data_IF_255036918061
#
_entry.id   IF_255036918061
#
_cell.length_a   1.000
_cell.length_b   1.000
_cell.length_c   1.000
_cell.angle_alpha   90.00
_cell.angle_beta   90.00
_cell.angle_gamma   90.00
#
_symmetry.space_group_name_H-M   'P 1'
#
loop_
_entity.id
_entity.type
_entity.pdbx_description
1 polymer ?
#
# COMPACT_ATOMS: atom_id res chain seq x y z
N UNK A 1 41.18 26.28 71.46
CA UNK A 1 41.64 25.91 70.19
C UNK A 1 40.93 24.71 69.65
N UNK A 2 40.83 24.92 68.88
CA UNK A 2 40.60 23.47 67.89
C UNK A 2 38.90 22.74 68.08
N UNK A 3 37.82 22.64 66.91
CA UNK A 3 36.68 21.87 66.38
C UNK A 3 37.73 20.79 65.80
N UNK A 4 37.20 19.85 65.07
CA UNK A 4 35.54 19.37 64.85
C UNK A 4 35.35 17.95 64.77
N UNK A 5 34.20 17.17 64.88
CA UNK A 5 33.57 17.25 63.19
C UNK A 5 32.42 16.39 63.97
N UNK A 6 31.79 17.10 62.59
CA UNK A 6 30.28 16.53 62.36
C UNK A 6 30.30 15.12 61.53
N UNK A 7 29.36 14.36 61.92
CA UNK A 7 29.16 13.27 60.68
C UNK A 7 27.86 13.81 60.02
N UNK A 8 27.95 14.10 58.74
CA UNK A 8 26.70 14.47 57.72
C UNK A 8 26.79 12.72 57.55
N UNK A 9 25.32 12.27 57.58
CA UNK A 9 24.60 10.61 56.79
C UNK A 9 24.15 11.17 55.24
N UNK A 10 25.58 11.11 54.41
CA UNK A 10 24.77 11.34 53.14
C UNK A 10 23.78 10.02 52.91
N UNK A 11 22.86 9.75 52.12
CA UNK A 11 22.26 8.80 51.94
C UNK A 11 22.27 8.55 50.24
N UNK A 12 22.57 7.93 49.46
CA UNK A 12 22.78 7.69 47.73
C UNK A 12 21.52 7.73 47.50
N UNK A 13 20.44 8.32 46.98
CA UNK A 13 19.31 8.05 46.33
C UNK A 13 19.61 7.18 44.96
N UNK A 14 20.27 5.81 44.73
CA UNK A 14 19.96 5.04 43.45
C UNK A 14 18.86 5.78 42.39
N UNK A 15 18.75 6.24 41.78
CA UNK A 15 18.04 6.72 41.06
C UNK A 15 18.58 5.66 39.63
N UNK A 16 17.13 4.58 39.76
CA UNK A 16 16.95 3.57 38.73
C UNK A 16 16.50 3.83 37.59
N UNK A 17 17.20 4.71 36.50
CA UNK A 17 16.79 5.08 35.05
C UNK A 17 15.98 3.54 34.63
N UNK A 18 14.47 3.22 34.65
CA UNK A 18 13.23 2.50 33.90
C UNK A 18 14.06 2.93 32.36
N UNK A 19 14.44 2.32 31.24
CA UNK A 19 14.83 2.49 30.19
C UNK A 19 13.17 1.94 29.57
N UNK A 20 12.14 2.48 29.32
CA UNK A 20 10.97 2.49 29.06
C UNK A 20 11.50 2.05 27.45
N UNK A 21 11.80 0.89 27.06
CA UNK A 21 12.08 0.03 25.38
C UNK A 21 10.97 0.48 25.27
N UNK A 22 10.41 1.74 24.67
CA UNK A 22 9.32 1.91 23.25
C UNK A 22 9.12 0.59 22.07
N UNK A 23 8.91 -0.23 22.44
CA UNK A 23 8.52 -0.79 20.97
C UNK A 23 7.58 -0.09 20.28
N UNK A 24 8.69 0.25 19.21
CA UNK A 24 8.47 0.84 18.16
C UNK A 24 8.26 -0.74 17.30
N UNK A 25 6.84 -0.92 17.32
CA UNK A 25 6.41 -1.96 15.87
C UNK A 25 6.55 -1.47 14.75
N UNK A 26 7.98 -1.45 13.98
CA UNK A 26 7.90 -1.26 12.79
C UNK A 26 7.27 -1.80 12.06
N UNK A 27 6.10 -1.73 11.29
CA UNK A 27 5.36 -2.08 10.37
C UNK A 27 5.80 -2.21 9.10
N UNK A 28 6.59 -2.68 8.48
CA UNK A 28 6.93 -2.44 7.27
C UNK A 28 5.98 -1.86 6.29
N UNK A 29 6.69 -0.91 5.89
CA UNK A 29 5.64 0.14 4.80
C UNK A 29 4.69 -0.42 3.51
N UNK A 30 3.73 -0.47 3.37
CA UNK A 30 2.49 -0.69 2.58
C UNK A 30 3.60 -0.86 0.85
N UNK A 31 4.03 0.19 0.98
CA UNK A 31 4.68 0.44 -0.76
C UNK A 31 6.06 -1.30 -0.59
N UNK A 32 6.71 -1.26 0.34
CA UNK A 32 7.49 -2.27 0.46
C UNK A 32 6.91 -3.79 0.08
N UNK A 33 5.69 -3.82 1.18
CA UNK A 33 4.97 -5.28 0.75
C UNK A 33 4.17 -4.89 -1.02
N UNK A 34 4.35 -4.57 -1.47
CA UNK A 34 3.55 -4.02 -2.83
C UNK A 34 4.86 -5.01 -3.90
N UNK A 35 6.10 -3.76 -3.45
CA UNK A 35 7.16 -4.14 -4.13
C UNK A 35 8.00 -5.41 -3.64
N UNK A 36 7.50 -6.11 -2.61
CA UNK A 36 7.83 -8.08 -2.57
C UNK A 36 7.20 -8.53 -3.62
N UNK A 37 5.98 -8.24 -3.87
CA UNK A 37 5.54 -9.02 -5.18
C UNK A 37 6.74 -8.94 -6.41
N UNK A 38 6.45 -10.46 -6.49
CA UNK A 38 7.08 -10.79 -8.52
C UNK A 38 6.33 -9.91 -9.22
N UNK A 39 6.97 -9.28 -9.81
CA UNK A 39 6.25 -8.05 -10.67
C UNK A 39 6.25 -8.71 -12.57
N UNK A 40 6.17 -10.01 -13.06
CA UNK A 40 7.11 -10.75 -14.28
C UNK A 40 6.07 -10.73 -15.18
N UNK A 41 5.02 -10.50 -15.31
CA UNK A 41 3.62 -10.16 -16.27
C UNK A 41 3.81 -8.87 -16.96
N UNK A 42 3.67 -8.39 -18.15
CA UNK A 42 3.41 -6.78 -18.27
C UNK A 42 1.77 -6.74 -18.14
N UNK A 43 0.85 -7.78 -18.37
CA UNK A 43 -0.83 -7.28 -18.01
C UNK A 43 -1.41 -7.63 -16.59
N UNK A 44 -0.48 -8.12 -16.16
CA UNK A 44 -0.72 -8.39 -14.61
C UNK A 44 -0.90 -7.10 -13.96
N UNK A 45 -1.56 -6.86 -12.59
CA UNK A 45 -1.84 -5.99 -11.91
C UNK A 45 -2.14 -6.16 -10.54
N UNK A 46 -1.79 -5.22 -9.54
CA UNK A 46 -2.40 -5.05 -8.10
C UNK A 46 -3.69 -4.77 -7.54
N UNK A 47 -4.09 -5.54 -6.59
CA UNK A 47 -5.75 -5.14 -5.99
C UNK A 47 -5.64 -4.98 -5.07
N UNK A 48 -5.79 -3.63 -4.30
CA UNK A 48 -6.38 -3.86 -2.53
C UNK A 48 -7.65 -3.56 -2.69
N UNK A 49 -8.32 -4.51 -2.06
CA UNK A 49 -9.89 -4.73 -2.08
C UNK A 49 -10.18 -4.34 -0.80
N UNK A 50 -11.29 -4.16 -0.80
CA UNK A 50 -12.14 -3.57 0.46
C UNK A 50 -12.20 -4.50 1.77
N UNK A 51 -11.59 -5.95 1.13
CA UNK A 51 -11.45 -7.01 2.56
C UNK A 51 -10.44 -6.54 3.06
N UNK A 52 -9.70 -5.21 2.51
CA UNK A 52 -8.09 -5.23 2.96
C UNK A 52 -6.68 -6.24 2.47
N UNK A 53 -7.29 -6.87 1.60
CA UNK A 53 -6.16 -7.86 1.19
C UNK A 53 -5.50 -6.79 -0.10
N UNK A 54 -3.91 -6.71 0.09
CA UNK A 54 -3.86 -6.48 -1.31
C UNK A 54 -3.04 -7.93 -2.37
N UNK A 55 -3.43 -8.13 -3.48
CA UNK A 55 -3.76 -8.92 -3.87
C UNK A 55 -3.01 -9.04 -5.25
N UNK A 56 -2.01 -9.81 -5.95
CA UNK A 56 -1.22 -9.46 -7.55
C UNK A 56 -2.46 -10.49 -8.44
N UNK A 57 -2.88 -9.91 -9.17
CA UNK A 57 -4.04 -11.03 -10.26
C UNK A 57 -3.75 -10.50 -11.71
N UNK A 58 -3.75 -11.83 -12.01
CA UNK A 58 -3.65 -11.99 -13.55
C UNK A 58 -4.17 -11.21 -14.80
N UNK A 59 -4.36 -11.33 -15.66
CA UNK A 59 -5.30 -10.23 -16.43
C UNK A 59 -6.39 -11.35 -16.60
N UNK A 60 -6.37 -12.49 -16.25
CA UNK A 60 -7.44 -13.30 -16.25
C UNK A 60 -8.01 -13.47 -15.38
N UNK A 61 -7.84 -12.60 -14.19
CA UNK A 61 -8.76 -12.72 -12.95
C UNK A 61 -8.23 -13.60 -11.68
N UNK A 62 -7.47 -13.97 -12.08
CA UNK A 62 -6.36 -15.40 -11.13
C UNK A 62 -5.33 -14.60 -9.90
N UNK A 63 -5.34 -15.01 -8.89
CA UNK A 63 -4.54 -14.37 -7.81
C UNK A 63 -3.53 -15.44 -8.06
N UNK A 64 -2.32 -14.70 -7.72
CA UNK A 64 -0.99 -15.39 -8.03
C UNK A 64 -0.58 -15.28 -6.70
N UNK A 65 -0.34 -13.94 -6.12
CA UNK A 65 0.02 -13.98 -4.93
C UNK A 65 -0.91 -12.62 -3.81
N UNK A 66 -0.97 -12.95 -2.58
CA UNK A 66 -1.32 -11.90 -1.86
C UNK A 66 -0.70 -11.43 0.06
N UNK A 67 -1.08 -10.13 0.41
CA UNK A 67 -0.69 -9.88 1.05
C UNK A 67 -2.18 -8.59 2.18
N UNK A 68 -1.45 -9.54 3.01
CA UNK A 68 -2.84 -9.21 3.88
C UNK A 68 -2.27 -7.81 4.42
N UNK A 69 -2.98 -6.33 4.34
CA UNK A 69 -2.65 -5.56 4.76
C UNK A 69 -3.70 -4.83 6.36
N UNK A 70 -2.61 -4.09 7.05
CA UNK A 70 -3.13 -3.81 8.51
C UNK A 70 -3.96 -2.60 8.01
N UNK A 71 -4.80 -2.05 9.22
CA UNK A 71 -5.26 -0.92 9.34
C UNK A 71 -4.54 0.59 8.82
N UNK A 72 -2.97 0.77 9.93
CA UNK A 72 -2.22 1.17 9.13
C UNK A 72 -1.40 1.56 8.02
N UNK A 73 -1.22 -0.03 7.12
CA UNK A 73 -0.54 0.11 6.19
C UNK A 73 -1.88 0.54 5.53
N UNK A 74 -2.96 0.23 5.18
CA UNK A 74 -4.14 0.92 4.04
C UNK A 74 -4.26 2.12 4.39
N UNK A 75 -4.15 2.77 5.69
CA UNK A 75 -3.92 4.19 5.87
C UNK A 75 -2.84 4.96 5.03
N UNK A 76 -1.83 4.45 5.16
CA UNK A 76 -0.46 4.94 4.43
C UNK A 76 -0.46 4.88 3.07
N UNK A 77 -1.19 3.86 2.39
CA UNK A 77 -1.64 3.67 1.11
C UNK A 77 -2.84 4.67 0.80
N UNK A 78 -4.05 4.89 1.13
CA UNK A 78 -4.70 5.82 0.90
C UNK A 78 -4.22 7.37 0.63
N UNK A 79 -3.06 8.02 2.03
CA UNK A 79 -2.86 8.78 2.38
C UNK A 79 -1.76 9.27 0.97
N UNK A 80 -0.62 8.33 0.25
CA UNK A 80 0.30 8.42 -0.24
C UNK A 80 -0.15 8.50 -1.72
N UNK A 81 -1.35 8.53 -2.09
CA UNK A 81 -2.51 8.47 -3.63
C UNK A 81 -3.51 9.63 -3.18
N UNK A 82 -3.81 10.17 -2.24
CA UNK A 82 -4.64 11.44 -1.86
C UNK A 82 -4.51 12.05 -3.16
N UNK A 83 -3.61 12.88 -3.72
CA UNK A 83 -3.01 14.03 -4.60
C UNK A 83 -3.48 13.58 -6.16
N UNK A 84 -3.90 12.10 -6.14
CA UNK A 84 -3.92 11.57 -7.92
C UNK A 84 -5.63 11.15 -7.52
N UNK A 85 -6.12 11.43 -6.55
CA UNK A 85 -8.28 10.80 -6.46
C UNK A 85 -8.21 11.89 -6.50
N UNK A 86 -10.01 12.37 -7.13
CA UNK A 86 -10.62 13.50 -6.40
C UNK A 86 -11.24 13.31 -5.14
N UNK A 87 -11.59 14.63 -4.58
CA UNK A 87 -12.40 14.76 -3.47
C UNK A 87 -13.41 14.04 -3.22
N UNK A 88 -13.91 13.57 -3.28
CA UNK A 88 -15.09 12.31 -4.30
C UNK A 88 -15.17 10.83 -3.88
N UNK A 89 -13.77 10.58 -4.31
CA UNK A 89 -12.79 9.18 -4.87
C UNK A 89 -12.79 9.20 -3.39
N UNK A 90 -11.74 10.22 -3.17
CA UNK A 90 -10.84 10.12 -1.67
C UNK A 90 -11.90 9.75 -0.59
N UNK A 91 -13.09 10.81 -0.68
CA UNK A 91 -13.95 10.38 0.48
C UNK A 91 -14.60 9.15 0.37
N UNK A 92 -14.75 8.36 -0.54
CA UNK A 92 -14.82 7.17 -0.88
C UNK A 92 -14.48 6.07 -0.12
N UNK A 93 -13.07 6.17 -0.83
CA UNK A 93 -11.76 5.27 -0.50
C UNK A 93 -12.07 5.19 1.18
N UNK A 94 -12.00 6.77 1.71
CA UNK A 94 -11.75 6.85 3.63
C UNK A 94 -13.33 5.63 4.36
N UNK A 95 -13.95 5.96 3.25
CA UNK A 95 -15.24 5.21 4.02
C UNK A 95 -15.40 3.91 4.09
N UNK A 96 -14.98 3.51 2.33
CA UNK A 96 -14.91 1.74 2.16
C UNK A 96 -13.96 1.02 3.30
N UNK A 97 -12.73 1.85 3.27
CA UNK A 97 -11.49 1.01 3.92
C UNK A 97 -11.61 1.30 5.57
N UNK A 98 -12.76 2.15 5.87
CA UNK A 98 -12.56 2.64 7.31
C UNK A 98 -13.11 0.98 8.27
N UNK A 99 -12.19 1.17 9.13
CA UNK A 99 -11.81 -0.10 10.39
C UNK A 99 -11.71 -1.23 9.36
N UNK A 100 -11.07 -1.26 7.97
CA UNK A 100 -10.64 -2.66 7.46
C UNK A 100 -9.50 -3.21 7.99
N UNK A 101 -9.15 -4.44 8.41
CA UNK A 101 -8.30 -4.83 8.94
C UNK A 101 -7.84 -6.72 7.75
N UNK A 102 -7.15 -6.12 6.38
CA UNK A 102 -6.75 -7.77 6.39
C UNK A 102 -6.68 -8.70 6.64
N UNK A 103 -5.90 -8.85 7.96
CA UNK A 103 -5.00 -9.61 8.87
C UNK A 103 -6.17 -10.54 9.23
N UNK A 104 -7.93 -9.99 9.26
CA UNK A 104 -9.01 -11.17 9.29
C UNK A 104 -9.38 -12.06 8.46
N UNK A 105 -8.97 -11.29 7.16
CA UNK A 105 -9.32 -12.57 5.85
C UNK A 105 -8.46 -13.83 6.70
N UNK A 106 -8.89 -15.01 6.22
CA UNK A 106 -8.35 -16.37 6.23
C UNK A 106 -8.67 -17.27 5.29
N UNK A 107 -8.06 -17.99 4.81
CA UNK A 107 -8.32 -19.54 4.28
C UNK A 107 -8.09 -19.24 2.74
N UNK A 108 -8.85 -19.91 2.18
CA UNK A 108 -9.09 -20.13 0.14
C UNK A 108 -9.95 -19.00 0.28
N UNK A 109 -10.45 -17.75 1.02
CA UNK A 109 -10.67 -15.95 0.85
C UNK A 109 -9.78 -15.56 0.06
N UNK A 110 -7.98 -15.60 0.38
CA UNK A 110 -7.40 -14.88 -0.06
C UNK A 110 -6.90 -15.13 -1.68
N UNK A 111 -6.77 -16.15 -1.62
CA UNK A 111 -6.84 -16.85 -3.26
C UNK A 111 -7.66 -16.27 -3.83
N UNK A 112 -9.39 -17.00 -3.16
CA UNK A 112 -10.79 -16.99 -4.67
C UNK A 112 -11.16 -15.89 -3.74
N UNK A 113 -11.36 -14.48 -3.20
CA UNK A 113 -11.85 -13.71 -2.83
C UNK A 113 -13.61 -13.73 -3.57
N UNK A 114 -14.78 -13.06 -2.69
CA UNK A 114 -15.68 -13.73 -3.23
C UNK A 114 -16.19 -12.19 -4.56
N UNK A 115 -16.89 -12.63 -5.23
CA UNK A 115 -17.12 -11.80 -6.22
C UNK A 115 -17.34 -10.25 -6.26
N UNK A 116 -17.79 -9.60 -4.99
CA UNK A 116 -17.58 -8.20 -5.11
C UNK A 116 -16.74 -7.65 -4.69
N UNK A 117 -15.69 -8.44 -4.44
CA UNK A 117 -14.20 -7.85 -4.25
C UNK A 117 -13.29 -7.82 -4.88
N UNK A 118 -13.80 -8.92 -6.17
CA UNK A 118 -13.17 -8.73 -7.84
C UNK A 118 -13.09 -6.92 -7.98
N UNK A 119 -12.17 -6.65 -8.92
CA UNK A 119 -12.06 -4.82 -9.61
C UNK A 119 -13.17 -4.83 -10.55
N UNK A 120 -13.72 -4.45 -10.53
CA UNK A 120 -14.76 -4.23 -11.61
C UNK A 120 -14.26 -4.37 -13.16
N UNK A 121 -13.09 -4.24 -13.78
CA UNK A 121 -12.93 -4.95 -15.34
C UNK A 121 -12.85 -7.01 -14.81
N UNK A 122 -13.18 -6.86 -14.26
CA UNK A 122 -13.59 -8.58 -13.67
C UNK A 122 -14.84 -8.85 -14.07
N UNK A 123 -15.83 -7.96 -13.83
CA UNK A 123 -16.96 -8.12 -13.90
C UNK A 123 -17.69 -7.53 -15.01
N UNK A 124 -16.29 -6.88 -16.06
CA UNK A 124 -17.42 -6.10 -17.30
C UNK A 124 -16.56 -7.26 -18.69
N UNK A 125 -15.27 -7.54 -18.55
CA UNK A 125 -15.15 -8.74 -18.81
C UNK A 125 -15.94 -9.91 -19.87
N UNK A 126 -16.51 -9.93 -19.40
CA UNK A 126 -17.69 -10.89 -20.47
C UNK A 126 -18.24 -10.56 -21.16
N UNK A 127 -18.02 -9.14 -21.57
CA UNK A 127 -18.52 -8.45 -22.54
C UNK A 127 -17.26 -7.61 -23.19
N UNK A 128 -17.25 -7.36 -24.61
CA UNK A 128 -16.52 -6.24 -25.56
C UNK A 128 -15.20 -5.88 -25.27
N UNK A 129 -14.94 -6.29 -26.19
CA UNK A 129 -13.21 -6.41 -26.81
C UNK A 129 -13.16 -4.68 -26.92
N UNK A 130 -11.48 -4.30 -27.66
CA UNK A 130 -11.25 -3.24 -27.94
C UNK A 130 -11.49 -2.04 -28.49
N UNK A 131 -10.73 -0.83 -27.44
CA UNK A 131 -10.38 0.48 -28.11
C UNK A 131 -8.74 1.13 -27.78
N UNK A 132 -8.05 0.43 -28.54
CA UNK A 132 -6.66 0.76 -28.41
C UNK A 132 -6.88 2.47 -28.90
N UNK A 133 -6.15 3.65 -27.67
CA UNK A 133 -5.68 4.71 -28.46
C UNK A 133 -4.52 5.03 -28.28
N UNK A 134 -3.73 5.84 -29.01
CA UNK A 134 -2.39 6.35 -29.13
C UNK A 134 -2.11 7.46 -28.76
N UNK A 135 -0.92 7.93 -28.60
CA UNK A 135 -0.36 9.52 -28.15
C UNK A 135 0.42 10.10 -27.18
N UNK A 136 1.12 9.81 -26.45
CA UNK A 136 1.84 10.87 -26.77
C UNK A 136 3.69 10.73 -26.20
N UNK A 137 4.55 10.53 -27.03
CA UNK A 137 5.97 10.49 -26.45
C UNK A 137 6.47 11.90 -26.10
N UNK A 138 6.54 12.17 -24.63
CA UNK A 138 7.27 12.91 -24.01
C UNK A 138 8.61 12.45 -23.18
N UNK A 139 10.14 12.56 -23.39
CA UNK A 139 10.88 12.16 -22.96
C UNK A 139 10.93 13.25 -21.42
N UNK A 140 10.92 12.06 -19.96
CA UNK A 140 11.11 12.66 -18.84
C UNK A 140 12.68 11.59 -18.50
N UNK A 141 13.51 12.94 -18.23
CA UNK A 141 15.05 12.10 -17.87
C UNK A 141 14.78 11.85 -16.25
N UNK A 142 15.62 11.25 -15.36
CA UNK A 142 15.61 10.15 -14.99
C UNK A 142 15.98 11.35 -13.56
N UNK A 143 15.10 11.32 -12.63
CA UNK A 143 15.70 11.63 -11.18
C UNK A 143 15.50 10.00 -10.31
N UNK A 144 16.28 9.90 -9.53
CA UNK A 144 16.04 8.97 -8.68
C UNK A 144 15.33 9.11 -7.10
N UNK A 145 14.81 9.86 -7.60
CA UNK A 145 13.73 10.40 -5.82
C UNK A 145 12.65 10.55 -6.44
N UNK A 146 12.17 10.34 -7.74
CA UNK A 146 11.03 10.52 -8.10
C UNK A 146 9.59 10.05 -7.94
N UNK A 147 8.98 10.40 -7.10
CA UNK A 147 7.68 10.46 -7.03
C UNK A 147 6.97 9.36 -8.19
N UNK A 148 6.22 8.22 -8.39
CA UNK A 148 5.50 8.03 -9.37
C UNK A 148 4.52 8.87 -10.00
N UNK A 149 4.65 9.68 -11.23
CA UNK A 149 3.74 10.60 -11.90
C UNK A 149 2.57 10.31 -11.81
N UNK A 150 1.66 10.94 -11.91
CA UNK A 150 0.26 10.86 -11.31
C UNK A 150 -0.15 10.20 -12.83
N UNK A 151 -0.40 9.31 -13.03
CA UNK A 151 -0.74 8.40 -14.35
C UNK A 151 -1.28 7.05 -13.73
N UNK A 152 -2.90 7.24 -14.13
CA UNK A 152 -3.80 6.33 -14.65
C UNK A 152 -3.15 4.79 -15.48
N UNK A 153 -3.66 3.69 -14.70
CA UNK A 153 -3.18 2.12 -15.64
C UNK A 153 -4.11 1.59 -15.56
N UNK A 154 -4.68 0.61 -16.60
CA UNK A 154 -5.17 -0.67 -16.52
C UNK A 154 -4.68 -1.47 -16.10
N UNK A 155 -3.47 -1.55 -16.36
CA UNK A 155 -2.63 -3.02 -16.63
C UNK A 155 -0.76 -2.60 -16.01
N UNK A 156 -0.26 -3.02 -16.35
CA UNK A 156 1.56 -2.70 -15.65
C UNK A 156 1.97 -2.05 -17.13
N UNK A 157 1.39 -2.29 -18.40
CA UNK A 157 2.20 -2.13 -19.72
C UNK A 157 2.05 -0.37 -19.57
N UNK A 158 0.91 0.29 -19.23
CA UNK A 158 0.53 1.65 -19.11
C UNK A 158 1.15 2.23 -18.06
N UNK A 159 2.32 1.50 -16.88
CA UNK A 159 3.71 2.04 -15.98
C UNK A 159 4.67 2.13 -16.72
N UNK A 160 4.57 0.29 -17.53
CA UNK A 160 5.93 0.48 -18.10
C UNK A 160 6.97 1.52 -18.64
N UNK A 161 6.44 2.77 -19.17
CA UNK A 161 7.08 3.79 -19.54
C UNK A 161 7.82 4.57 -18.99
N UNK A 162 7.33 4.49 -17.49
CA UNK A 162 8.09 5.47 -16.37
C UNK A 162 9.16 4.68 -15.27
N UNK A 163 10.38 4.85 -14.99
CA UNK A 163 11.26 4.15 -14.58
C UNK A 163 10.79 4.18 -12.82
N UNK A 164 10.79 3.02 -12.39
CA UNK A 164 11.23 2.10 -11.38
C UNK A 164 9.49 2.44 -10.70
N UNK A 165 8.49 2.95 -11.61
CA UNK A 165 6.83 2.74 -11.27
C UNK A 165 6.62 2.11 -12.58
N UNK A 166 6.64 0.48 -12.19
CA UNK A 166 6.01 -0.51 -13.11
C UNK A 166 4.97 -1.24 -12.47
N UNK A 167 4.26 -0.54 -11.74
CA UNK A 167 3.10 -1.60 -10.88
C UNK A 167 1.75 -0.71 -11.25
N UNK A 168 0.78 -1.23 -11.80
CA UNK A 168 -0.30 -0.98 -11.72
C UNK A 168 -1.47 -1.72 -10.61
N UNK A 169 -1.49 -0.33 -9.57
CA UNK A 169 -1.94 -0.46 -8.45
C UNK A 169 -3.50 -0.02 -8.36
N UNK A 170 -4.59 -0.62 -8.50
CA UNK A 170 -5.71 -0.53 -8.28
C UNK A 170 -6.49 -0.92 -6.94
N UNK A 171 -7.35 -0.02 -6.81
CA UNK A 171 -8.36 -0.23 -5.13
C UNK A 171 -9.63 0.20 -5.13
N UNK A 172 -10.48 -0.74 -4.43
CA UNK A 172 -11.35 -0.92 -4.42
C UNK A 172 -11.99 -1.37 -6.03
N UNK A 173 -12.91 -0.94 -6.28
CA UNK A 173 -14.12 -1.11 -7.54
C UNK A 173 -13.73 -0.21 -8.62
N UNK A 174 -12.13 0.50 -8.42
CA UNK A 174 -11.61 1.46 -9.53
C UNK A 174 -11.50 0.95 -10.55
N UNK A 175 -12.41 1.15 -11.71
CA UNK A 175 -11.70 0.63 -13.26
C UNK A 175 -10.08 0.75 -13.80
N UNK A 176 -10.02 1.58 -12.79
CA UNK A 176 -8.19 2.18 -12.84
C UNK A 176 -7.59 2.56 -12.08
N UNK A 177 -6.22 2.05 -12.00
CA UNK A 177 -5.36 2.22 -10.58
C UNK A 177 -4.63 3.41 -11.31
N UNK A 178 -3.45 3.39 -10.52
CA UNK A 178 -2.20 4.39 -10.44
C UNK A 178 -0.71 3.48 -10.57
N UNK A 179 -0.06 4.17 -11.34
CA UNK A 179 1.66 3.58 -12.07
C UNK A 179 1.95 3.81 -10.18
N UNK A 180 2.59 2.71 -9.26
CA UNK A 180 3.88 2.22 -8.55
C UNK A 180 5.19 2.07 -8.76
#
# INVERSE_FOLDING_TARGET
>A
MHFPIQKVLTTLIAAAALCAATLTNEQTPWKEVLHSFKNANPTDFFHLGDDGVLRHFTRTGIVLDYAQLSPQQISQSLADSSSRYTAEENEHLARVFQNIDGRNVKGSALLNPPAHIYPTPFLSNRETSDALEDGSLLNLALNPRQECPHKRCTDKTDCTKYANCTKCYVKDLFRTGECE
#
